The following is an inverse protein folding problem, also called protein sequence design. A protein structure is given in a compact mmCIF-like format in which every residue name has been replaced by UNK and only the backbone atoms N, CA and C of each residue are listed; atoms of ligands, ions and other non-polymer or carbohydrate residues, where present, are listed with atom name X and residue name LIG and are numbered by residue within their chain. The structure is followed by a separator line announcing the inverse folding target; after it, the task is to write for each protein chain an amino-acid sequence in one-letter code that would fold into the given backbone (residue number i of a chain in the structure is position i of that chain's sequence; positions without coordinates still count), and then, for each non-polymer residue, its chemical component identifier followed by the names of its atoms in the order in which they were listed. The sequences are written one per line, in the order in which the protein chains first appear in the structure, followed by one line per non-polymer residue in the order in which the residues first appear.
data_IF_343547863759
#
_entry.id   IF_343547863759
#
_cell.length_a   1.000
_cell.length_b   1.000
_cell.length_c   1.000
_cell.angle_alpha   90.00
_cell.angle_beta   90.00
_cell.angle_gamma   90.00
#
_symmetry.space_group_name_H-M   'P 1'
#
loop_
_entity.id
_entity.type
_entity.pdbx_description
1 polymer ?
#
# COMPACT_ATOMS: atom_id res chain seq x y z
N UNK A 1 -2.59 -15.49 4.59
CA UNK A 1 -1.18 -14.79 5.10
C UNK A 1 -0.93 -13.30 4.74
N UNK A 2 -1.72 -12.95 6.27
CA UNK A 2 -1.09 -11.16 5.93
C UNK A 2 -0.11 -10.69 6.05
N UNK A 3 0.16 -9.97 5.08
CA UNK A 3 1.67 -8.83 5.27
C UNK A 3 2.23 -8.24 6.84
N UNK A 4 2.84 -9.30 7.50
CA UNK A 4 3.80 -8.57 8.30
C UNK A 4 4.96 -7.81 7.95
N UNK A 5 4.94 -6.32 7.70
CA UNK A 5 5.78 -5.66 7.69
C UNK A 5 6.69 -6.03 8.73
N UNK A 6 8.11 -5.60 8.94
CA UNK A 6 9.11 -5.96 10.13
C UNK A 6 9.14 -4.88 11.22
N UNK A 7 8.35 -5.28 12.07
CA UNK A 7 7.95 -4.22 13.31
C UNK A 7 9.78 -3.78 13.99
N UNK A 8 9.84 -5.31 13.54
CA UNK A 8 11.39 -5.50 14.34
C UNK A 8 13.05 -4.25 14.04
N UNK A 9 12.78 -3.48 13.05
CA UNK A 9 13.90 -2.58 12.89
C UNK A 9 13.67 -1.47 13.48
N UNK A 10 12.48 -0.66 14.39
CA UNK A 10 12.41 -0.12 14.97
C UNK A 10 13.23 0.09 16.36
N UNK A 11 13.10 -0.72 16.79
CA UNK A 11 12.87 -1.31 18.03
C UNK A 11 14.83 -1.25 18.35
N UNK A 12 16.01 -1.53 17.94
CA UNK A 12 17.07 -1.97 18.00
C UNK A 12 18.03 -0.17 17.71
N UNK A 13 17.19 1.05 17.42
CA UNK A 13 17.48 2.34 17.02
C UNK A 13 17.66 3.58 18.53
N UNK A 14 16.53 2.96 19.52
CA UNK A 14 16.22 3.57 20.60
C UNK A 14 17.51 2.69 21.64
N UNK A 15 18.36 1.91 21.44
CA UNK A 15 18.99 1.54 22.78
C UNK A 15 20.41 2.05 22.70
N UNK A 16 20.82 3.08 22.00
CA UNK A 16 22.35 3.85 21.90
C UNK A 16 22.39 4.94 22.57
N UNK A 17 21.66 5.86 22.59
CA UNK A 17 21.50 7.09 22.76
C UNK A 17 21.06 7.24 23.95
N UNK A 18 22.02 7.23 25.59
CA UNK A 18 22.27 7.55 27.02
C UNK A 18 22.04 9.06 26.70
N UNK A 19 21.04 10.32 27.30
CA UNK A 19 20.66 10.93 27.17
C UNK A 19 19.19 11.30 27.31
N UNK A 20 18.97 12.01 28.55
CA UNK A 20 17.57 11.86 29.88
C UNK A 20 17.17 13.00 29.33
N UNK A 21 15.75 12.90 28.21
CA UNK A 21 15.02 13.65 27.79
C UNK A 21 14.11 12.76 27.81
N UNK A 22 13.18 13.37 29.13
CA UNK A 22 12.02 13.26 29.16
C UNK A 22 11.07 14.08 29.08
N UNK A 23 10.64 13.71 27.39
CA UNK A 23 9.57 15.18 27.09
C UNK A 23 8.69 13.63 27.44
N UNK A 24 7.45 14.38 28.23
CA UNK A 24 5.99 13.37 28.86
C UNK A 24 5.56 13.22 27.11
N UNK A 25 5.22 12.17 26.95
CA UNK A 25 4.64 11.38 25.88
C UNK A 25 2.77 11.09 26.07
N UNK A 26 2.70 12.28 26.90
CA UNK A 26 1.53 11.42 27.78
C UNK A 26 -0.11 11.97 27.09
N UNK A 27 -0.13 13.11 26.12
CA UNK A 27 -1.39 13.51 25.57
C UNK A 27 -1.42 12.56 24.15
N UNK A 28 -0.74 11.85 23.33
CA UNK A 28 -0.46 11.03 22.35
C UNK A 28 -1.51 10.22 22.27
N UNK A 29 -1.96 9.01 23.06
CA UNK A 29 -1.81 7.93 23.00
C UNK A 29 -3.31 7.60 24.04
N UNK A 30 -4.49 6.80 24.32
CA UNK A 30 -5.01 6.60 24.91
C UNK A 30 -4.44 5.53 25.90
N UNK A 31 -4.71 5.43 27.34
CA UNK A 31 -4.25 4.46 27.77
C UNK A 31 -4.53 2.84 27.80
N UNK A 32 -3.84 1.92 27.37
CA UNK A 32 -4.05 0.61 27.07
C UNK A 32 -4.97 0.11 28.54
N UNK A 33 -6.36 -0.30 28.23
CA UNK A 33 -6.92 -1.27 29.22
C UNK A 33 -6.93 -2.56 29.41
N UNK A 34 -6.26 -3.34 27.98
CA UNK A 34 -6.08 -4.29 27.52
C UNK A 34 -4.98 -5.47 28.61
N UNK A 35 -5.38 -6.30 29.44
CA UNK A 35 -4.76 -7.04 29.93
C UNK A 35 -3.49 -7.42 29.01
N UNK A 36 -2.06 -7.96 29.80
CA UNK A 36 -0.83 -8.34 29.21
C UNK A 36 -1.45 -9.96 28.68
N UNK A 37 -0.95 -10.41 27.37
CA UNK A 37 -0.92 -11.55 26.71
C UNK A 37 -0.42 -12.79 27.79
N UNK A 38 -1.87 -13.58 28.04
CA UNK A 38 -0.99 -14.76 29.01
C UNK A 38 -2.16 -16.32 28.22
N UNK A 39 -1.21 -17.30 28.55
CA UNK A 39 -1.88 -18.32 27.54
C UNK A 39 -3.43 -18.87 27.62
N UNK A 40 -4.17 -18.28 29.02
CA UNK A 40 -5.32 -18.33 29.31
C UNK A 40 -6.55 -17.07 27.91
N UNK A 41 -5.88 -16.32 28.13
CA UNK A 41 -6.31 -15.02 27.43
C UNK A 41 -6.15 -15.35 25.81
N UNK A 42 -5.17 -16.04 25.80
CA UNK A 42 -4.87 -16.60 24.35
C UNK A 42 -5.79 -17.49 23.65
N UNK A 43 -5.97 -18.25 25.00
CA UNK A 43 -7.75 -19.50 24.31
C UNK A 43 -8.77 -18.87 24.38
N UNK A 44 -8.92 -17.47 25.17
CA UNK A 44 -10.29 -17.03 24.92
C UNK A 44 -10.59 -16.51 23.25
N UNK A 45 -9.76 -16.16 22.53
CA UNK A 45 -9.65 -15.91 21.08
C UNK A 45 -9.11 -16.52 20.14
N UNK A 46 -8.16 -18.02 20.26
CA UNK A 46 -7.95 -18.91 19.33
C UNK A 46 -8.57 -20.24 19.71
N UNK A 47 -8.34 -20.80 18.21
CA UNK A 47 -8.74 -22.36 18.82
C UNK A 47 -7.71 -22.62 17.78
N UNK A 48 -6.65 -24.11 17.84
CA UNK A 48 -6.14 -24.58 17.07
C UNK A 48 -5.08 -23.24 16.03
N UNK A 49 -4.75 -22.04 16.84
CA UNK A 49 -4.29 -20.96 15.98
C UNK A 49 -4.94 -20.61 14.64
N UNK A 50 -6.31 -20.43 15.36
CA UNK A 50 -7.39 -19.92 14.42
C UNK A 50 -7.95 -19.29 15.43
N UNK A 51 -8.58 -18.11 14.68
CA UNK A 51 -9.28 -17.52 15.62
C UNK A 51 -10.61 -17.62 15.65
N UNK A 52 -11.56 -17.56 16.52
CA UNK A 52 -12.82 -18.30 16.96
C UNK A 52 -14.09 -18.43 16.49
N UNK A 53 -14.87 -18.64 15.68
CA UNK A 53 -15.73 -18.49 15.06
C UNK A 53 -16.36 -17.21 15.29
N UNK A 54 -16.73 -17.04 16.32
CA UNK A 54 -17.55 -15.56 17.25
C UNK A 54 -16.76 -14.28 17.28
N UNK A 55 -15.37 -14.58 17.26
CA UNK A 55 -14.51 -13.50 16.79
C UNK A 55 -14.85 -13.33 15.59
N UNK A 56 -14.29 -14.04 14.58
CA UNK A 56 -14.18 -14.34 12.56
C UNK A 56 -15.99 -12.96 12.59
N UNK A 57 -16.97 -13.46 13.20
CA UNK A 57 -18.38 -13.31 12.67
C UNK A 57 -18.54 -11.57 13.25
N UNK A 58 -17.83 -11.71 14.60
CA UNK A 58 -17.85 -10.18 15.00
C UNK A 58 -17.22 -9.02 14.25
N UNK A 59 -16.31 -9.45 13.91
CA UNK A 59 -15.40 -8.70 12.61
C UNK A 59 -16.03 -8.84 11.46
N UNK A 60 -16.87 -9.04 10.77
CA UNK A 60 -17.35 -9.51 10.05
C UNK A 60 -18.65 -8.63 9.55
N UNK A 61 -19.01 -8.54 10.62
CA UNK A 61 -20.30 -7.91 10.85
C UNK A 61 -20.01 -6.10 11.03
N UNK A 62 -18.73 -5.73 11.44
CA UNK A 62 -17.90 -4.80 11.82
C UNK A 62 -17.24 -3.99 10.33
N UNK A 63 -16.79 -4.78 9.87
CA UNK A 63 -16.39 -4.57 8.03
C UNK A 63 -17.30 -4.66 7.42
N UNK A 64 -18.40 -5.35 7.37
CA UNK A 64 -20.16 -4.69 6.66
C UNK A 64 -20.55 -3.52 6.94
N UNK A 65 -20.49 -3.25 8.27
CA UNK A 65 -21.00 -1.78 8.76
C UNK A 65 -20.24 -0.55 7.91
N UNK A 66 -19.03 -0.61 7.99
CA UNK A 66 -18.20 0.06 7.40
C UNK A 66 -17.86 0.42 6.29
N UNK A 67 -17.77 -0.48 5.27
CA UNK A 67 -18.23 -1.19 4.26
C UNK A 67 -19.18 -0.30 3.52
N UNK A 68 -20.56 -0.06 4.38
CA UNK A 68 -21.98 0.60 4.07
C UNK A 68 -21.89 1.95 3.93
N UNK A 69 -20.41 2.22 5.28
CA UNK A 69 -20.90 3.76 5.47
C UNK A 69 -19.93 4.29 4.32
N UNK A 70 -19.17 3.81 3.51
CA UNK A 70 -18.12 4.25 2.78
C UNK A 70 -19.01 4.58 1.36
N UNK A 71 -19.64 2.95 1.03
CA UNK A 71 -20.30 3.31 -0.10
C UNK A 71 -21.34 4.21 -0.19
N UNK A 72 -21.61 4.65 0.63
CA UNK A 72 -22.96 6.03 0.44
C UNK A 72 -22.01 7.38 -0.38
N UNK A 73 -20.92 7.10 -0.26
CA UNK A 73 -20.41 8.49 -1.03
C UNK A 73 -19.79 7.97 -2.19
N UNK A 74 -19.45 6.72 -2.75
CA UNK A 74 -18.76 6.23 -3.81
C UNK A 74 -18.93 6.92 -4.76
N UNK A 75 -20.07 7.13 -5.28
CA UNK A 75 -20.55 8.00 -6.44
C UNK A 75 -20.39 9.31 -6.69
N UNK A 76 -20.09 10.17 -5.37
CA UNK A 76 -20.06 11.42 -4.98
C UNK A 76 -18.89 12.13 -6.26
N UNK A 77 -17.46 11.42 -6.30
CA UNK A 77 -16.37 11.85 -6.68
C UNK A 77 -16.16 12.85 -7.87
N UNK A 78 -15.49 13.69 -8.50
CA UNK A 78 -15.60 13.94 -9.39
C UNK A 78 -14.14 14.24 -10.57
N UNK A 79 -13.67 14.69 -10.89
CA UNK A 79 -12.50 15.47 -11.51
C UNK A 79 -11.52 15.64 -11.02
N UNK A 80 -12.18 16.67 -9.83
CA UNK A 80 -11.38 17.86 -9.06
C UNK A 80 -11.10 16.84 -7.68
N UNK A 81 -11.63 15.56 -7.51
CA UNK A 81 -11.65 14.36 -6.00
C UNK A 81 -9.99 13.53 -6.48
N UNK A 82 -9.51 13.64 -5.51
CA UNK A 82 -8.42 12.96 -5.44
C UNK A 82 -8.51 11.64 -5.55
N UNK A 83 -7.89 11.03 -6.67
CA UNK A 83 -7.84 10.08 -7.60
C UNK A 83 -6.54 8.82 -6.71
N UNK A 84 -5.94 9.38 -5.53
CA UNK A 84 -4.63 8.42 -5.26
C UNK A 84 -5.20 7.48 -4.52
N UNK A 85 -4.01 6.30 -4.32
CA UNK A 85 -4.55 5.06 -3.10
C UNK A 85 -4.40 6.19 -1.95
N UNK A 86 -3.49 7.11 -1.31
CA UNK A 86 -3.32 7.44 0.03
C UNK A 86 -4.82 7.64 0.92
N UNK A 87 -4.89 8.68 -0.18
CA UNK A 87 -6.35 9.37 0.55
C UNK A 87 -7.34 9.63 -0.84
N UNK A 88 -7.35 9.17 -1.46
CA UNK A 88 -8.29 9.54 -2.62
C UNK A 88 -8.90 8.20 -2.51
N UNK A 89 -10.57 8.18 -4.00
CA UNK A 89 -11.18 7.12 -4.29
C UNK A 89 -10.58 5.61 -4.73
N UNK A 90 -9.10 5.97 -5.21
CA UNK A 90 -8.21 4.67 -5.69
C UNK A 90 -8.31 3.84 -4.54
N UNK A 91 -7.61 4.44 -3.21
CA UNK A 91 -7.78 4.29 -2.15
C UNK A 91 -9.13 3.18 -2.28
N UNK A 92 -10.03 3.53 -2.04
CA UNK A 92 -11.11 2.98 -1.64
C UNK A 92 -11.81 1.74 -2.80
N UNK A 93 -11.06 2.10 -4.09
CA UNK A 93 -11.29 0.89 -5.22
C UNK A 93 -10.54 -0.14 -4.40
N UNK A 94 -9.33 -0.07 -4.33
CA UNK A 94 -8.13 -1.22 -3.92
C UNK A 94 -8.89 -1.63 -2.62
N UNK A 95 -9.07 -1.36 -1.38
CA UNK A 95 -10.10 -1.85 -0.01
C UNK A 95 -10.95 -2.56 -1.06
N UNK A 96 -12.15 -2.19 -1.99
CA UNK A 96 -13.38 -3.18 -2.28
C UNK A 96 -12.74 -4.15 -3.09
N UNK A 97 -11.50 -4.35 -4.51
CA UNK A 97 -11.24 -5.34 -4.70
C UNK A 97 -10.30 -6.23 -3.91
N UNK A 98 -9.71 -5.77 -2.27
CA UNK A 98 -9.53 -6.68 -1.48
C UNK A 98 -10.51 -7.37 -0.88
N UNK A 99 -11.45 -6.70 -0.91
CA UNK A 99 -13.11 -7.00 -0.36
C UNK A 99 -13.39 -8.60 -1.00
N UNK A 100 -13.33 -7.74 -2.57
CA UNK A 100 -13.52 -9.14 -3.28
C UNK A 100 -12.95 -10.29 -3.50
N UNK A 101 -11.45 -10.31 -3.18
CA UNK A 101 -10.66 -11.53 -3.21
C UNK A 101 -10.89 -12.33 -2.31
N UNK A 102 -11.41 -11.59 -0.59
CA UNK A 102 -11.73 -12.53 0.18
C UNK A 102 -13.08 -12.90 0.38
N UNK A 103 -14.09 -12.74 -0.13
CA UNK A 103 -15.70 -12.82 -0.41
C UNK A 103 -16.39 -13.27 -1.36
N UNK A 104 -15.70 -13.14 -2.58
CA UNK A 104 -16.23 -13.22 -3.65
C UNK A 104 -17.18 -12.13 -3.98
N UNK A 105 -17.31 -10.97 -3.17
CA UNK A 105 -18.19 -10.38 -3.73
C UNK A 105 -18.48 -9.19 -5.15
N UNK A 106 -19.64 -9.35 -6.02
CA UNK A 106 -19.35 -8.94 -6.94
C UNK A 106 -19.69 -7.61 -7.05
N UNK A 107 -20.80 -7.03 -6.09
CA UNK A 107 -21.20 -5.77 -5.69
C UNK A 107 -19.32 -4.77 -5.36
N UNK A 108 -18.63 -5.68 -4.70
CA UNK A 108 -17.28 -4.96 -4.51
C UNK A 108 -16.23 -4.85 -5.43
N UNK A 109 -16.55 -5.88 -6.35
CA UNK A 109 -15.96 -5.50 -7.63
C UNK A 109 -16.13 -5.24 -8.69
N UNK A 110 -17.39 -4.53 -8.75
CA UNK A 110 -18.10 -2.88 -9.76
C UNK A 110 -17.75 -2.00 -8.91
N UNK A 111 -17.55 -2.19 -7.47
CA UNK A 111 -17.01 -0.89 -7.15
C UNK A 111 -15.84 -0.77 -7.36
N UNK A 112 -14.84 -1.64 -7.34
CA UNK A 112 -13.26 -1.26 -7.19
C UNK A 112 -13.26 -1.42 -8.72
N UNK A 113 -13.97 -1.73 -9.52
CA UNK A 113 -13.67 -1.13 -11.07
C UNK A 113 -14.26 0.18 -11.75
N UNK A 114 -15.48 0.54 -11.30
CA UNK A 114 -15.61 1.99 -11.34
C UNK A 114 -14.60 2.50 -10.62
N UNK A 115 -13.97 2.46 -9.68
CA UNK A 115 -13.21 3.70 -9.29
C UNK A 115 -12.26 3.60 -9.43
N UNK A 116 -11.52 2.26 -10.23
CA UNK A 116 -10.27 2.12 -10.56
C UNK A 116 -10.33 3.34 -12.35
N UNK A 117 -10.99 2.57 -13.22
CA UNK A 117 -11.55 3.60 -14.59
C UNK A 117 -11.63 4.94 -14.01
N UNK A 118 -12.58 5.44 -13.10
CA UNK A 118 -12.19 6.61 -12.74
C UNK A 118 -10.74 7.33 -12.74
N UNK A 119 -10.22 6.44 -12.16
CA UNK A 119 -8.43 6.81 -11.10
C UNK A 119 -7.96 6.77 -12.55
N UNK A 120 -8.00 6.10 -13.53
CA UNK A 120 -6.98 5.76 -14.66
C UNK A 120 -7.47 6.70 -15.46
N UNK A 121 -8.76 7.22 -15.67
CA UNK A 121 -8.61 8.91 -16.46
C UNK A 121 -8.73 10.27 -15.96
N UNK A 122 -8.37 10.50 -14.79
CA UNK A 122 -7.67 11.27 -13.69
C UNK A 122 -6.55 11.36 -14.07
N UNK A 123 -5.71 10.49 -14.52
CA UNK A 123 -3.92 10.34 -14.17
C UNK A 123 -3.48 11.70 -14.39
N UNK A 124 -2.35 12.49 -13.35
CA UNK A 124 -1.87 13.25 -13.85
C UNK A 124 -0.86 13.28 -14.14
N UNK A 125 -0.11 12.36 -14.07
CA UNK A 125 1.37 12.18 -15.02
C UNK A 125 2.71 13.13 -13.62
N UNK A 126 2.21 13.16 -12.92
CA UNK A 126 3.03 14.03 -11.99
C UNK A 126 4.10 13.58 -10.79
N UNK A 127 3.21 12.55 -10.46
CA UNK A 127 3.94 11.69 -9.39
C UNK A 127 4.25 10.07 -9.42
N UNK A 128 5.03 9.77 -9.41
CA UNK A 128 5.13 8.03 -9.28
C UNK A 128 5.20 7.02 -8.53
N UNK A 129 4.47 7.60 -7.33
CA UNK A 129 4.72 6.94 -6.43
C UNK A 129 3.23 5.49 -6.40
N UNK A 130 3.11 4.28 -5.77
CA UNK A 130 2.25 3.68 -5.29
C UNK A 130 1.24 4.40 -4.61
N UNK A 131 1.19 4.84 -3.83
CA UNK A 131 0.48 5.48 -2.71
C UNK A 131 -0.05 6.97 -3.12
N UNK A 132 0.63 7.93 -3.33
CA UNK A 132 0.29 9.23 -4.07
C UNK A 132 -0.14 9.37 -5.75
N UNK A 133 0.87 8.74 -6.34
CA UNK A 133 1.10 8.65 -7.68
C UNK A 133 -0.01 7.52 -8.26
N UNK A 134 0.21 7.81 -10.07
CA UNK A 134 -0.23 7.26 -11.05
C UNK A 134 -0.17 5.81 -11.13
N UNK A 135 1.04 5.39 -9.94
CA UNK A 135 1.49 4.26 -10.54
C UNK A 135 0.26 3.17 -9.71
N UNK A 136 -0.41 3.62 -8.57
CA UNK A 136 -1.08 3.03 -7.77
C UNK A 136 -2.09 2.43 -8.51
N UNK A 137 -2.77 3.82 -9.62
CA UNK A 137 -4.43 3.51 -10.52
C UNK A 137 -4.24 2.59 -11.26
N UNK A 138 -3.11 3.02 -11.56
CA UNK A 138 -1.96 1.44 -12.99
C UNK A 138 -2.02 0.19 -12.67
N UNK A 139 -1.47 -0.03 -11.55
CA UNK A 139 -1.71 -0.94 -11.13
C UNK A 139 -2.57 -2.09 -10.84
N UNK A 140 -3.22 -1.13 -9.72
CA UNK A 140 -4.83 -1.79 -9.32
C UNK A 140 -5.29 -2.04 -11.03
N UNK A 141 -5.66 -1.04 -11.98
CA UNK A 141 -6.11 -1.07 -13.16
C UNK A 141 -5.75 -2.94 -13.54
N UNK A 142 -4.38 -2.66 -13.94
CA UNK A 142 -4.04 -4.12 -14.38
C UNK A 142 -4.56 -5.49 -13.97
N UNK A 143 -4.52 -5.00 -12.20
CA UNK A 143 -5.07 -6.58 -11.55
C UNK A 143 -6.76 -6.49 -12.11
N UNK A 144 -7.43 -5.76 -12.44
CA UNK A 144 -8.97 -5.72 -12.71
C UNK A 144 -8.89 -6.30 -14.01
N UNK A 145 -7.92 -5.39 -14.85
CA UNK A 145 -8.29 -5.99 -16.52
C UNK A 145 -7.38 -7.21 -16.68
N UNK A 146 -7.14 -7.97 -15.62
CA UNK A 146 -5.95 -9.55 -15.60
C UNK A 146 -7.66 -10.06 -15.46
N UNK A 147 -8.82 -9.99 -14.70
CA UNK A 147 -9.68 -10.60 -14.44
C UNK A 147 -10.92 -10.49 -15.17
N UNK A 148 -10.77 -9.33 -15.92
CA UNK A 148 -11.71 -9.47 -17.17
C UNK A 148 -11.15 -10.29 -18.43
N UNK A 149 -9.98 -10.92 -18.52
CA UNK A 149 -9.09 -11.30 -19.99
C UNK A 149 -8.89 -10.43 -20.45
N UNK A 150 -8.69 -9.19 -20.25
CA UNK A 150 -8.30 -7.85 -21.26
C UNK A 150 -6.90 -7.83 -21.13
N UNK A 151 -6.32 -8.81 -21.79
CA UNK A 151 -5.03 -8.89 -22.24
C UNK A 151 -4.58 -7.35 -22.49
N UNK A 152 -5.19 -6.90 -23.77
CA UNK A 152 -4.58 -5.65 -24.22
C UNK A 152 -4.37 -4.24 -23.40
N UNK A 153 -5.50 -4.23 -22.63
CA UNK A 153 -5.52 -3.32 -21.31
C UNK A 153 -4.75 -3.58 -20.54
N UNK A 154 -4.16 -4.77 -19.97
CA UNK A 154 -3.22 -5.38 -19.22
C UNK A 154 -1.77 -4.64 -19.12
N UNK A 155 -1.99 -5.09 -21.03
CA UNK A 155 -0.37 -4.37 -21.70
C UNK A 155 0.10 -3.39 -21.55
N UNK A 156 -0.72 -2.50 -21.94
CA UNK A 156 -1.32 -0.95 -22.08
C UNK A 156 -0.74 -0.18 -20.70
N UNK A 157 -1.73 -0.79 -19.63
CA UNK A 157 -1.59 -0.11 -18.02
C UNK A 157 -0.04 -0.51 -17.97
N UNK A 158 0.98 -1.80 -18.69
CA UNK A 158 1.66 -2.03 -17.75
C UNK A 158 2.84 -1.03 -18.48
N UNK A 159 3.03 -0.90 -19.61
CA UNK A 159 3.46 0.04 -20.25
C UNK A 159 3.68 1.42 -19.75
N UNK A 160 2.35 1.39 -19.79
CA UNK A 160 2.22 3.37 -19.13
C UNK A 160 2.65 3.37 -17.82
N UNK A 161 2.97 2.13 -17.17
CA UNK A 161 3.15 1.97 -15.45
C UNK A 161 5.36 2.28 -15.57
N UNK A 162 5.68 1.33 -16.25
CA UNK A 162 6.85 1.26 -16.56
C UNK A 162 7.64 2.15 -17.67
N UNK A 163 6.77 3.26 -18.04
CA UNK A 163 7.25 4.75 -18.87
C UNK A 163 7.37 5.83 -17.83
N UNK A 164 7.02 5.31 -16.16
CA UNK A 164 6.05 6.32 -15.84
C UNK A 164 7.66 7.89 -15.14
N UNK A 165 8.32 6.08 -14.58
CA UNK A 165 9.98 7.61 -14.59
C UNK A 165 10.20 8.58 -15.90
N UNK A 166 10.12 7.83 -16.68
CA UNK A 166 10.76 8.81 -17.83
C UNK A 166 9.58 10.25 -18.12
N UNK A 167 8.10 10.41 -17.66
CA UNK A 167 7.44 11.33 -17.39
C UNK A 167 7.63 12.35 -16.23
N UNK A 168 8.01 12.18 -15.49
CA UNK A 168 8.03 12.89 -14.04
C UNK A 168 9.82 13.20 -13.93
N UNK A 169 10.15 14.22 -13.83
CA UNK A 169 11.13 15.10 -14.01
C UNK A 169 12.45 14.99 -13.06
N UNK A 170 11.65 14.52 -11.85
CA UNK A 170 12.28 14.62 -10.60
C UNK A 170 11.10 13.94 -9.13
N UNK A 171 12.04 12.90 -8.69
CA UNK A 171 11.17 12.34 -7.29
C UNK A 171 12.45 11.73 -6.70
N UNK A 172 11.52 11.79 -4.86
CA UNK A 172 12.74 11.47 -4.03
C UNK A 172 12.44 9.49 -3.90
N UNK A 173 13.68 9.52 -2.80
CA UNK A 173 13.81 8.24 -3.10
C UNK A 173 13.26 7.74 -1.70
N UNK A 174 12.01 8.07 -1.41
CA UNK A 174 10.24 7.44 -0.38
C UNK A 174 9.91 7.07 -0.78
N UNK A 175 8.76 6.29 0.09
CA UNK A 175 7.63 5.76 -0.17
C UNK A 175 6.85 6.18 -1.04
N UNK A 176 6.22 7.80 -0.09
CA UNK A 176 4.82 8.78 -0.24
C UNK A 176 4.82 8.91 -1.84
N UNK A 177 5.89 9.41 -2.52
CA UNK A 177 6.42 10.28 -3.37
C UNK A 177 7.56 9.77 -4.51
N UNK A 178 8.12 8.57 -4.44
CA UNK A 178 9.60 8.63 -4.72
C UNK A 178 9.65 7.26 -5.19
N UNK A 179 10.77 6.87 -5.57
CA UNK A 179 11.28 5.70 -6.14
C UNK A 179 10.84 4.25 -5.67
N UNK A 180 11.01 4.61 -4.16
CA UNK A 180 10.16 3.47 -3.27
C UNK A 180 9.29 2.86 -3.37
N UNK A 181 8.49 4.04 -3.68
CA UNK A 181 6.95 3.98 -3.60
C UNK A 181 6.82 3.12 -5.45
N UNK A 182 7.19 3.56 -6.11
CA UNK A 182 7.08 3.45 -7.48
C UNK A 182 7.64 1.73 -7.78
N UNK A 183 9.11 1.53 -6.92
CA UNK A 183 9.18 0.06 -7.01
C UNK A 183 8.19 -0.88 -6.30
N UNK A 184 7.51 -0.68 -5.30
CA UNK A 184 6.41 -1.03 -4.25
C UNK A 184 5.27 -1.51 -5.19
N UNK A 185 5.29 -0.14 -6.51
CA UNK A 185 4.17 -0.70 -7.44
C UNK A 185 4.11 -1.41 -8.19
N UNK A 186 5.77 -2.06 -8.81
CA UNK A 186 6.47 -2.99 -9.63
C UNK A 186 6.01 -4.14 -9.04
N UNK A 187 6.46 -4.58 -7.51
CA UNK A 187 6.72 -5.62 -6.84
C UNK A 187 5.05 -5.83 -6.45
N UNK A 188 3.70 -4.98 -6.37
CA UNK A 188 2.86 -5.58 -6.20
C UNK A 188 2.15 -6.46 -7.31
N UNK A 189 2.45 -5.65 -8.57
CA UNK A 189 2.21 -6.29 -9.72
C UNK A 189 2.34 -7.92 -10.13
N UNK A 190 4.06 -7.62 -9.58
CA UNK A 190 4.74 -8.96 -9.57
C UNK A 190 4.34 -10.26 -8.36
N UNK A 191 3.72 -9.71 -7.65
CA UNK A 191 3.29 -10.78 -6.76
C UNK A 191 1.97 -11.17 -6.87
N UNK A 192 1.19 -10.51 -7.39
CA UNK A 192 -0.38 -11.04 -8.17
C UNK A 192 -0.22 -11.16 -9.43
N UNK A 193 0.26 -10.76 -10.02
CA UNK A 193 0.31 -11.44 -11.78
C UNK A 193 1.65 -12.30 -12.06
N UNK A 194 2.41 -12.46 -11.05
CA UNK A 194 3.88 -12.74 -11.75
C UNK A 194 4.38 -12.34 -12.45
N UNK A 195 5.07 -12.98 -13.07
CA UNK A 195 6.43 -12.22 -14.21
C UNK A 195 5.88 -11.30 -14.79
N UNK A 196 5.01 -11.13 -14.80
CA UNK A 196 4.42 -9.59 -16.25
C UNK A 196 5.28 -8.52 -15.49
N UNK A 197 6.41 -8.30 -14.91
CA UNK A 197 6.81 -7.07 -14.75
C UNK A 197 8.27 -7.37 -15.19
N UNK A 198 9.45 -7.26 -16.13
CA UNK A 198 10.97 -7.52 -16.31
C UNK A 198 11.50 -7.29 -15.10
N UNK A 199 12.23 -8.28 -14.54
CA UNK A 199 13.20 -7.89 -13.22
C UNK A 199 14.56 -6.83 -13.19
N UNK A 200 14.54 -6.78 -14.82
CA UNK A 200 15.67 -5.72 -15.02
C UNK A 200 15.15 -4.57 -15.22
N UNK A 201 13.45 -4.13 -15.14
CA UNK A 201 13.18 -2.23 -14.78
C UNK A 201 12.93 -2.78 -13.05
N UNK A 202 12.98 -3.38 -12.01
CA UNK A 202 12.68 -3.59 -10.52
C UNK A 202 14.76 -2.85 -10.48
N UNK A 203 15.61 -4.12 -11.08
CA UNK A 203 16.87 -3.73 -10.89
C UNK A 203 17.01 -2.45 -11.04
N UNK A 204 16.81 -1.88 -12.19
CA UNK A 204 16.83 -0.44 -12.15
C UNK A 204 16.94 0.24 -11.48
N UNK A 205 15.72 0.19 -11.33
CA UNK A 205 15.27 1.34 -9.90
C UNK A 205 16.22 1.14 -8.53
N UNK A 206 16.32 -0.05 -8.33
CA UNK A 206 16.93 -0.44 -7.10
C UNK A 206 18.12 -0.14 -7.05
N UNK A 207 19.05 0.13 -8.03
CA UNK A 207 20.35 0.23 -8.76
C UNK A 207 20.37 2.02 -8.41
N UNK A 208 19.41 2.52 -8.83
CA UNK A 208 19.40 3.94 -9.27
C UNK A 208 18.67 4.50 -7.69
N UNK A 209 18.39 3.95 -6.84
CA UNK A 209 18.09 4.35 -5.01
C UNK A 209 19.33 4.14 -4.39
N UNK A 210 20.47 2.85 -4.50
CA UNK A 210 21.60 2.37 -3.79
C UNK A 210 21.91 3.99 -4.50
N UNK A 211 22.29 3.80 -5.37
CA UNK A 211 23.48 5.09 -5.63
C UNK A 211 23.14 6.09 -5.41
N UNK A 212 22.06 6.45 -5.39
CA UNK A 212 21.07 8.20 -4.76
C UNK A 212 22.01 8.04 -3.39
N UNK A 213 21.45 6.89 -2.43
CA UNK A 213 21.98 6.86 -1.14
C UNK A 213 23.50 6.73 -0.92
N UNK A 214 24.13 6.00 -1.94
CA UNK A 214 25.53 6.18 -1.39
C UNK A 214 26.34 7.93 -1.76
N UNK A 215 25.64 7.97 -3.05
CA UNK A 215 26.14 9.86 -3.38
C UNK A 215 25.85 10.73 -1.97
N UNK A 216 24.85 10.73 -1.33
CA UNK A 216 24.09 11.67 -0.83
C UNK A 216 24.79 10.91 0.64
N UNK A 217 25.61 9.48 1.05
CA UNK A 217 25.67 9.69 2.45
C UNK A 217 27.11 10.27 2.11
N UNK A 218 27.86 9.98 1.25
CA UNK A 218 29.54 10.84 0.52
C UNK A 218 29.32 12.06 1.04
N UNK A 219 27.92 12.88 0.41
CA UNK A 219 28.35 14.27 0.46
C UNK A 219 27.92 14.90 1.95
N UNK A 220 27.66 14.12 2.70
CA UNK A 220 27.17 14.56 3.84
C UNK A 220 28.27 13.89 5.07
N UNK A 221 28.72 13.38 4.68
CA UNK A 221 30.14 12.11 5.66
C UNK A 221 28.97 11.58 6.55
N UNK A 222 28.01 10.73 6.32
CA UNK A 222 27.07 10.09 7.08
C UNK A 222 27.78 9.24 7.56
N UNK A 223 26.83 8.35 9.18
CA UNK A 223 27.31 6.99 9.16
C UNK A 223 26.84 6.18 8.90
N UNK A 224 26.37 6.60 8.08
CA UNK A 224 24.64 5.18 7.48
C UNK A 224 26.07 4.05 6.76
N UNK A 225 25.27 3.10 6.64
CA UNK A 225 25.70 1.79 5.98
C UNK A 225 26.25 1.82 4.33
N UNK A 226 25.75 2.49 3.56
CA UNK A 226 25.72 2.99 2.27
C UNK A 226 26.61 3.90 1.68
N UNK A 227 27.85 4.62 3.20
CA UNK A 227 29.13 4.97 2.60
C UNK A 227 30.33 3.80 1.20
#
# INVERSE_FOLDING_TARGET
LIIIFPLFLILNILTSCGGSITTQMADRHITNNYPQIDENLQSDYLENNQFKPQLVSSANRLINTLLMRIEKNVYGFDRNSDYSIYTGYGGIGLLHYFNYLKGNSVESYDIAKYLTDKALSNLKGRDVSFLLGDAGPLALGALIYTKENNTQEVENLIVRLLKLPERVSKFPDELLYGRAGYIYALLFLRKHLGNVIPEECIKKQINHLISSGTRTSNKDNSSCPLK
#
